data_IF_539369974389
#
_entry.id   IF_539369974389
#
_cell.length_a   1.000
_cell.length_b   1.000
_cell.length_c   1.000
_cell.angle_alpha   90.00
_cell.angle_beta   90.00
_cell.angle_gamma   90.00
#
_symmetry.space_group_name_H-M   'P 1'
#
loop_
_entity.id
_entity.type
_entity.pdbx_description
1 polymer ?
#
# COMPACT_ATOMS: atom_id res chain seq x y z
N UNK A 1 -11.50 -17.12 -8.78
CA UNK A 1 -10.48 -16.15 -9.04
C UNK A 1 -10.90 -16.59 -10.49
N UNK A 2 -10.44 -17.53 -10.98
CA UNK A 2 -10.42 -18.09 -12.34
C UNK A 2 -11.13 -18.65 -12.64
N UNK A 3 -12.44 -19.21 -12.00
CA UNK A 3 -13.89 -19.46 -12.74
C UNK A 3 -14.80 -18.40 -12.69
N UNK A 4 -13.95 -17.25 -12.43
CA UNK A 4 -15.27 -16.25 -12.17
C UNK A 4 -14.22 -14.90 -13.50
N UNK A 5 -13.43 -15.38 -13.90
CA UNK A 5 -12.91 -15.25 -15.13
C UNK A 5 -11.75 -13.28 -14.45
N UNK A 6 -11.51 -13.84 -13.20
CA UNK A 6 -10.70 -12.78 -13.03
C UNK A 6 -9.42 -13.05 -12.08
N UNK A 7 -8.24 -12.91 -12.79
CA UNK A 7 -6.90 -13.12 -11.90
C UNK A 7 -6.48 -12.85 -10.77
N UNK A 8 -6.45 -14.38 -10.02
CA UNK A 8 -6.15 -14.07 -8.58
C UNK A 8 -4.77 -14.59 -7.85
N UNK A 9 -3.84 -13.37 -7.08
CA UNK A 9 -2.56 -14.01 -6.68
C UNK A 9 -3.31 -14.27 -4.94
N UNK A 10 -2.58 -15.14 -4.79
CA UNK A 10 -2.40 -15.04 -2.76
C UNK A 10 -1.38 -15.38 -1.97
N UNK A 11 -0.61 -14.25 -1.12
CA UNK A 11 0.44 -14.21 -0.25
C UNK A 11 -0.33 -14.91 1.22
N UNK A 12 0.72 -16.10 1.47
CA UNK A 12 0.77 -16.45 2.76
C UNK A 12 1.30 -15.33 3.68
N UNK A 13 1.58 -14.31 4.24
CA UNK A 13 2.15 -13.46 5.55
C UNK A 13 1.80 -14.02 6.71
N UNK A 14 3.38 -14.06 7.50
CA UNK A 14 3.50 -14.42 8.97
C UNK A 14 2.17 -13.08 9.43
N UNK A 15 1.71 -13.31 10.31
CA UNK A 15 1.02 -12.64 11.49
C UNK A 15 1.39 -13.00 13.18
N UNK A 16 2.13 -13.36 13.76
CA UNK A 16 2.93 -14.20 14.48
C UNK A 16 2.95 -12.51 15.74
N UNK A 17 2.84 -11.42 15.02
CA UNK A 17 2.81 -10.08 15.23
C UNK A 17 1.99 -9.16 15.08
N UNK A 18 1.29 -8.12 15.54
CA UNK A 18 0.98 -7.21 14.72
C UNK A 18 1.86 -6.54 13.72
N UNK A 19 0.99 -6.16 12.08
CA UNK A 19 1.62 -5.97 11.30
C UNK A 19 1.94 -3.89 11.94
N UNK A 20 3.14 -3.78 11.88
CA UNK A 20 3.82 -2.28 11.82
C UNK A 20 3.77 -1.99 13.67
N UNK A 21 3.39 -0.94 14.04
CA UNK A 21 3.66 -0.14 15.22
C UNK A 21 2.36 0.36 16.40
N UNK A 22 1.34 0.28 15.13
CA UNK A 22 0.28 0.64 15.81
C UNK A 22 -0.98 -0.02 15.44
N UNK A 23 -2.26 0.01 16.61
CA UNK A 23 -3.43 -0.61 16.07
C UNK A 23 -4.59 0.47 16.91
N UNK A 24 -5.22 0.61 15.76
CA UNK A 24 -6.78 1.50 15.90
C UNK A 24 -6.63 2.53 15.14
N UNK A 25 -7.60 3.39 15.15
CA UNK A 25 -8.44 4.06 13.76
C UNK A 25 -7.32 5.25 13.41
N UNK A 26 -7.08 6.36 13.92
CA UNK A 26 -6.30 7.43 13.66
C UNK A 26 -5.10 7.05 13.73
N UNK A 27 -4.51 6.05 14.67
CA UNK A 27 -3.00 5.71 15.18
C UNK A 27 -2.77 5.09 13.97
N UNK A 28 -3.34 4.17 12.90
CA UNK A 28 -3.01 3.54 11.67
C UNK A 28 -2.79 4.17 10.41
N UNK A 29 -3.67 5.83 10.45
CA UNK A 29 -3.74 6.24 9.76
C UNK A 29 -2.58 7.16 9.31
N UNK A 30 -2.38 8.01 10.58
CA UNK A 30 -0.64 8.08 10.48
C UNK A 30 0.57 7.56 10.53
N UNK A 31 0.36 6.39 11.22
CA UNK A 31 1.46 5.80 10.33
C UNK A 31 1.48 5.55 9.10
N UNK A 32 0.63 4.88 8.26
CA UNK A 32 0.20 5.03 6.53
C UNK A 32 0.68 6.24 6.02
N UNK A 33 0.31 7.37 6.81
CA UNK A 33 0.67 9.00 6.05
C UNK A 33 2.72 8.59 5.97
N UNK A 34 3.00 8.54 7.67
CA UNK A 34 4.72 8.22 7.82
C UNK A 34 5.16 7.22 6.94
N UNK A 35 4.52 6.19 6.25
CA UNK A 35 4.83 5.73 5.64
C UNK A 35 5.47 6.22 4.08
N UNK A 36 4.01 6.89 3.54
CA UNK A 36 4.02 7.28 2.16
C UNK A 36 4.93 8.97 2.25
N UNK A 37 5.14 9.24 3.68
CA UNK A 37 6.26 10.16 3.54
C UNK A 37 7.96 9.68 3.70
N UNK A 38 7.80 8.45 3.14
CA UNK A 38 9.51 7.84 3.27
C UNK A 38 9.99 7.60 4.56
N UNK A 39 9.16 7.38 5.88
CA UNK A 39 9.11 6.73 7.33
C UNK A 39 8.73 5.12 7.66
N UNK A 40 8.32 5.38 8.49
CA UNK A 40 7.71 3.99 8.88
C UNK A 40 8.33 2.46 9.24
N UNK A 41 7.33 1.65 9.62
CA UNK A 41 7.54 0.35 9.50
C UNK A 41 7.94 0.10 8.62
N UNK A 42 9.18 -0.90 8.27
CA UNK A 42 9.87 -1.49 7.48
C UNK A 42 8.47 -2.69 6.60
N UNK A 43 8.26 -3.49 7.92
CA UNK A 43 7.56 -4.92 7.91
C UNK A 43 6.18 -4.27 7.16
N UNK A 44 5.29 -3.29 7.40
CA UNK A 44 4.14 -2.16 6.58
C UNK A 44 5.02 -2.03 5.43
N UNK A 45 6.02 -1.75 4.90
CA UNK A 45 6.66 -1.36 3.71
C UNK A 45 6.52 -2.34 2.97
N UNK A 46 7.75 -3.08 3.39
CA UNK A 46 7.73 -4.66 2.84
C UNK A 46 6.52 -5.35 2.16
N UNK A 47 5.62 -5.69 3.20
CA UNK A 47 4.31 -6.22 2.68
C UNK A 47 3.52 -5.35 1.73
N UNK A 48 3.72 -4.15 1.56
CA UNK A 48 2.89 -2.83 0.36
C UNK A 48 3.46 -3.45 -0.44
N UNK A 49 4.39 -3.25 -0.61
CA UNK A 49 5.56 -3.43 -1.99
C UNK A 49 5.20 -4.82 -2.94
N UNK A 50 5.22 -6.05 -2.01
CA UNK A 50 5.13 -7.01 -2.41
C UNK A 50 3.42 -7.21 -2.78
N UNK A 51 2.56 -6.60 -2.26
CA UNK A 51 1.28 -6.46 -2.52
C UNK A 51 0.99 -6.13 -3.60
N UNK A 52 1.61 -4.72 -3.71
CA UNK A 52 1.38 -3.78 -5.02
C UNK A 52 2.24 -4.24 -6.62
N UNK A 53 3.42 -5.31 -6.29
CA UNK A 53 3.76 -5.84 -7.19
C UNK A 53 3.25 -6.77 -7.85
N UNK A 54 2.49 -7.75 -7.22
CA UNK A 54 1.70 -8.63 -7.53
C UNK A 54 0.48 -8.07 -8.51
N UNK A 55 -0.08 -7.00 -7.69
CA UNK A 55 -1.28 -6.04 -8.18
C UNK A 55 -0.92 -5.79 -9.60
N UNK A 56 0.47 -4.87 -9.83
CA UNK A 56 0.80 -4.14 -11.12
C UNK A 56 0.77 -5.61 -11.59
N UNK A 57 1.14 -6.71 -11.51
CA UNK A 57 1.85 -8.15 -12.39
C UNK A 57 0.68 -8.20 -13.12
N UNK A 58 -0.51 -8.58 -12.45
CA UNK A 58 -2.08 -8.56 -12.17
C UNK A 58 -2.78 -7.40 -13.35
N UNK A 59 -2.42 -6.66 -13.33
CA UNK A 59 -2.91 -5.49 -14.28
C UNK A 59 -2.04 -5.17 -15.54
N UNK A 60 -0.78 -6.11 -15.36
CA UNK A 60 -0.44 -5.88 -16.60
C UNK A 60 0.73 -5.05 -16.86
N UNK A 61 1.20 -4.26 -15.88
CA UNK A 61 1.57 -3.13 -15.69
C UNK A 61 2.95 -2.67 -15.28
N UNK A 62 3.81 -3.58 -16.24
CA UNK A 62 5.30 -4.21 -15.90
C UNK A 62 6.95 -2.83 -15.58
N UNK A 63 5.82 -1.97 -16.41
CA UNK A 63 7.34 -0.85 -16.17
C UNK A 63 6.65 -0.20 -14.98
N UNK A 64 5.54 0.10 -14.13
CA UNK A 64 5.17 0.62 -12.97
C UNK A 64 6.20 -0.20 -11.75
N UNK A 65 6.82 0.64 -10.70
CA UNK A 65 7.58 0.41 -10.14
C UNK A 65 6.89 1.07 -8.58
N UNK A 66 6.48 0.40 -7.64
CA UNK A 66 5.87 0.66 -6.57
C UNK A 66 6.46 1.18 -5.33
N UNK A 67 8.12 1.13 -5.41
CA UNK A 67 8.90 1.45 -4.41
C UNK A 67 9.70 2.64 -5.15
N UNK A 68 9.60 2.72 -6.68
CA UNK A 68 9.72 4.33 -7.11
C UNK A 68 8.70 5.69 -6.56
N UNK A 69 7.35 4.65 -6.88
CA UNK A 69 6.23 5.79 -6.57
C UNK A 69 6.23 6.07 -4.77
N UNK A 70 6.91 5.00 -4.28
CA UNK A 70 6.52 5.77 -2.46
C UNK A 70 7.86 6.39 -2.25
N UNK A 71 9.22 6.08 -2.99
CA UNK A 71 10.09 6.64 -2.95
C UNK A 71 10.47 8.43 -3.32
N UNK A 72 9.33 8.59 -4.55
CA UNK A 72 9.48 10.27 -4.92
C UNK A 72 8.17 11.00 -4.96
N UNK A 73 7.36 10.37 -3.90
CA UNK A 73 6.73 10.84 -3.14
C UNK A 73 5.08 10.88 -4.32
N UNK A 74 5.53 10.01 -5.28
CA UNK A 74 3.50 10.18 -6.30
C UNK A 74 2.99 9.11 -5.25
N UNK A 75 2.84 8.60 -4.87
CA UNK A 75 2.05 7.76 -4.19
C UNK A 75 1.43 8.78 -2.99
N UNK A 76 2.03 9.57 -2.08
CA UNK A 76 1.90 10.22 -1.36
C UNK A 76 0.59 11.35 -2.29
N UNK A 77 0.83 11.63 -3.09
CA UNK A 77 -0.08 12.19 -4.38
C UNK A 77 -1.36 11.80 -4.87
N UNK A 78 -1.47 11.05 -4.62
CA UNK A 78 -3.04 9.80 -5.21
C UNK A 78 -2.98 9.90 -3.84
N UNK A 79 -2.30 9.92 -2.57
CA UNK A 79 -3.47 9.70 -1.36
C UNK A 79 -4.18 11.16 -1.23
N UNK A 80 -3.34 12.04 -1.28
CA UNK A 80 -4.02 13.65 -1.08
C UNK A 80 -5.15 13.72 -2.36
N UNK A 81 -4.84 13.38 -3.22
CA UNK A 81 -6.22 13.40 -3.95
C UNK A 81 -7.25 12.90 -3.38
N UNK A 82 -7.07 11.40 -3.30
CA UNK A 82 -8.65 10.57 -2.99
C UNK A 82 -8.87 10.64 -1.86
N UNK A 83 -8.22 11.58 -0.68
CA UNK A 83 -8.94 12.14 0.51
C UNK A 83 -9.36 13.85 0.40
N UNK A 84 -9.44 14.38 -0.76
CA UNK A 84 -9.66 15.56 -1.30
C UNK A 84 -10.92 15.47 -2.15
N UNK A 85 -11.07 14.23 -3.02
CA UNK A 85 -11.81 14.02 -3.72
C UNK A 85 -13.17 13.35 -2.58
N UNK A 86 -13.13 12.87 -1.20
CA UNK A 86 -13.99 12.17 -0.58
C UNK A 86 -13.77 13.53 0.68
N UNK A 87 -14.18 14.59 0.28
CA UNK A 87 -14.36 15.56 1.46
C UNK A 87 -13.32 16.04 2.01
N UNK A 88 -12.45 15.15 2.40
CA UNK A 88 -11.36 15.02 3.90
C UNK A 88 -10.57 16.41 3.47
N UNK A 89 -9.79 16.54 4.81
CA UNK A 89 -8.40 17.28 4.35
C UNK A 89 -7.16 16.64 4.56
N UNK A 90 -6.27 16.77 3.11
CA UNK A 90 -5.11 15.84 3.34
C UNK A 90 -4.12 16.39 4.32
#
# INVERSE_FOLDING_TARGET
GTDSGVRTVALLTDMSTPLGLTAGNALEVRESVEVLAGGGPQDVIDLTLALAREMLDAAGLKDADPEKALADGSAMDVWRRMISAQGGDP
#
